data_IF_190199247564
#
_entry.id   IF_190199247564
#
_cell.length_a   1.000
_cell.length_b   1.000
_cell.length_c   1.000
_cell.angle_alpha   90.00
_cell.angle_beta   90.00
_cell.angle_gamma   90.00
#
_symmetry.space_group_name_H-M   'P 1'
#
loop_
_entity.id
_entity.type
_entity.pdbx_description
1 polymer ?
#
# COMPACT_ATOMS: atom_id res chain seq x y z
N UNK A 1 10.93 24.91 -2.88
CA UNK A 1 12.65 23.91 -2.65
C UNK A 1 12.08 22.82 -3.78
N UNK A 2 12.97 22.55 -4.20
CA UNK A 2 12.77 21.43 -5.23
C UNK A 2 13.01 20.14 -4.76
N UNK A 3 11.70 19.21 -4.77
CA UNK A 3 11.75 18.21 -4.12
C UNK A 3 12.57 17.07 -4.85
N UNK A 4 13.53 16.30 -4.44
CA UNK A 4 14.09 15.29 -5.16
C UNK A 4 13.40 14.06 -5.93
N UNK A 5 13.98 13.66 -6.90
CA UNK A 5 13.26 12.53 -7.13
C UNK A 5 13.09 11.25 -6.71
N UNK A 6 14.03 11.26 -5.81
CA UNK A 6 14.25 9.81 -4.63
C UNK A 6 13.40 10.04 -3.06
N UNK A 7 13.00 11.65 -2.59
CA UNK A 7 12.04 11.90 -1.92
C UNK A 7 10.36 11.39 -2.66
N UNK A 8 10.42 12.06 -3.78
CA UNK A 8 9.02 11.32 -4.42
C UNK A 8 8.86 9.89 -4.44
N UNK A 9 9.80 9.17 -4.73
CA UNK A 9 9.76 7.76 -4.79
C UNK A 9 9.76 7.21 -3.52
N UNK A 10 10.62 7.41 -2.15
CA UNK A 10 10.69 7.37 -1.09
C UNK A 10 9.30 7.39 -0.30
N UNK A 11 8.42 8.61 -0.52
CA UNK A 11 6.98 9.24 -0.10
C UNK A 11 6.16 8.39 -1.24
N UNK A 12 6.32 7.57 -1.99
CA UNK A 12 5.28 6.78 -3.34
C UNK A 12 5.57 5.43 -2.32
N UNK A 13 6.64 4.60 -1.89
CA UNK A 13 6.87 3.60 -1.30
C UNK A 13 6.01 3.35 0.43
N UNK A 14 6.68 4.78 0.57
CA UNK A 14 6.20 4.75 2.04
C UNK A 14 5.24 6.14 2.41
N UNK A 15 4.37 6.06 1.90
CA UNK A 15 3.76 7.49 1.96
C UNK A 15 3.74 7.91 3.55
N UNK A 16 2.84 7.44 4.15
CA UNK A 16 2.89 7.65 5.96
C UNK A 16 4.31 8.07 6.15
N UNK A 17 5.71 7.58 5.85
CA UNK A 17 6.58 7.72 6.27
C UNK A 17 7.40 9.18 5.85
N UNK A 18 7.05 9.27 4.63
CA UNK A 18 7.62 10.56 3.91
C UNK A 18 6.90 11.78 4.57
N UNK A 19 5.62 11.54 4.81
CA UNK A 19 4.48 12.78 5.22
C UNK A 19 5.34 13.19 6.87
N UNK A 20 5.38 11.75 7.25
CA UNK A 20 5.53 11.81 8.61
C UNK A 20 7.25 12.63 9.46
N UNK A 21 8.04 12.82 8.03
CA UNK A 21 9.33 13.87 8.63
C UNK A 21 8.72 14.78 7.56
N UNK A 22 8.48 14.99 7.09
CA UNK A 22 8.15 16.41 6.52
C UNK A 22 7.06 17.24 6.80
N UNK A 23 5.84 16.55 7.65
CA UNK A 23 5.15 17.42 8.08
C UNK A 23 5.01 17.33 10.09
N UNK A 24 5.19 16.43 10.23
CA UNK A 24 5.17 15.68 11.77
C UNK A 24 4.22 14.67 11.55
N UNK A 25 3.48 14.76 13.32
CA UNK A 25 2.30 13.75 13.09
C UNK A 25 1.44 14.78 12.88
N UNK A 26 0.58 14.57 11.99
CA UNK A 26 -0.90 15.44 11.60
C UNK A 26 -1.82 14.97 11.00
N UNK A 27 -2.82 16.04 10.57
CA UNK A 27 -3.93 15.62 9.59
C UNK A 27 -3.41 15.31 8.27
N UNK A 28 -2.19 15.40 7.74
CA UNK A 28 -1.61 15.17 6.35
C UNK A 28 -1.51 13.42 7.01
N UNK A 29 -0.52 13.02 7.88
CA UNK A 29 -0.33 12.19 8.08
C UNK A 29 -1.68 11.19 8.22
N UNK A 30 -2.71 11.51 9.29
CA UNK A 30 -3.59 10.56 8.86
C UNK A 30 -4.04 10.47 7.63
N UNK A 31 -4.29 11.38 6.97
CA UNK A 31 -4.72 11.02 5.06
C UNK A 31 -3.64 10.34 4.80
N UNK A 32 -2.78 9.91 4.72
CA UNK A 32 -1.47 9.67 4.39
C UNK A 32 -1.41 8.06 4.37
N UNK A 33 -1.84 7.87 6.05
CA UNK A 33 -2.31 6.57 6.24
C UNK A 33 -3.46 5.46 6.63
N UNK A 34 -4.55 6.52 5.96
CA UNK A 34 -5.81 6.70 5.28
C UNK A 34 -5.65 5.98 3.79
N UNK A 35 -5.12 6.64 2.98
CA UNK A 35 -5.25 6.60 1.73
C UNK A 35 -4.33 5.21 1.24
N UNK A 36 -3.23 5.17 2.03
CA UNK A 36 -2.37 4.31 1.93
C UNK A 36 -3.41 2.55 2.27
N UNK A 37 -3.70 2.64 3.30
CA UNK A 37 -4.85 1.51 3.95
C UNK A 37 -6.00 1.37 2.82
N UNK A 38 -6.53 2.22 2.03
CA UNK A 38 -7.98 2.34 1.37
C UNK A 38 -6.80 1.64 0.07
N UNK A 39 -5.93 1.96 -0.27
CA UNK A 39 -5.50 1.65 -1.68
C UNK A 39 -4.57 0.27 -1.74
N UNK A 40 -3.99 -0.26 0.05
CA UNK A 40 -3.76 -1.35 -0.42
C UNK A 40 -4.74 -2.49 0.43
N UNK A 41 -5.57 -2.19 0.99
CA UNK A 41 -6.80 -3.25 1.36
C UNK A 41 -7.16 -4.11 0.46
N UNK A 42 -8.13 -3.36 -0.87
CA UNK A 42 -8.24 -3.61 -1.70
C UNK A 42 -7.39 -4.59 -2.49
N UNK A 43 -6.27 -4.23 -2.79
CA UNK A 43 -5.15 -5.34 -3.76
C UNK A 43 -4.76 -6.69 -2.68
N UNK A 44 -4.33 -6.44 -1.43
CA UNK A 44 -4.38 -7.64 -0.47
C UNK A 44 -5.23 -8.50 -0.42
N UNK A 45 -7.06 -8.19 -0.17
CA UNK A 45 -7.96 -9.25 -0.44
C UNK A 45 -8.03 -9.94 -1.53
N UNK A 46 -7.95 -8.93 -3.14
CA UNK A 46 -7.69 -9.50 -4.46
C UNK A 46 -6.69 -10.64 -4.49
N UNK A 47 -5.28 -10.14 -3.79
CA UNK A 47 -4.49 -11.49 -3.96
C UNK A 47 -4.33 -12.69 -3.07
N UNK A 48 -5.47 -12.26 -1.49
CA UNK A 48 -5.63 -13.70 -1.03
C UNK A 48 -6.64 -14.21 -1.28
N UNK A 49 -7.78 -13.31 -1.83
CA UNK A 49 -8.85 -14.21 -2.98
C UNK A 49 -8.27 -14.91 -4.12
N UNK A 50 -7.44 -14.50 -5.00
CA UNK A 50 -6.52 -14.97 -6.06
C UNK A 50 -5.94 -16.66 -5.47
N UNK A 51 -5.40 -16.63 -4.60
CA UNK A 51 -4.62 -17.31 -3.79
C UNK A 51 -5.90 -18.44 -3.23
N UNK A 52 -6.27 -18.26 -2.60
CA UNK A 52 -7.13 -18.99 -2.15
C UNK A 52 -8.22 -19.75 -3.00
N UNK A 53 -8.44 -19.36 -3.98
CA UNK A 53 -9.59 -19.98 -5.02
C UNK A 53 -8.01 -20.69 -5.88
N UNK A 54 -7.12 -20.61 -5.93
CA UNK A 54 -6.42 -21.63 -6.71
C UNK A 54 -6.44 -23.06 -6.14
N UNK A 55 -6.33 -23.06 -4.68
CA UNK A 55 -6.26 -23.86 -3.68
C UNK A 55 -7.35 -24.97 -3.56
N UNK A 56 -8.65 -24.55 -4.74
CA UNK A 56 -9.78 -25.00 -4.65
C UNK A 56 -10.20 -25.96 -5.82
N UNK A 57 -8.95 -25.59 -6.78
CA UNK A 57 -9.29 -26.48 -7.76
C UNK A 57 -9.19 -27.86 -7.77
N UNK A 58 -9.76 -28.90 -7.65
CA UNK A 58 -9.50 -30.41 -7.76
C UNK A 58 -8.95 -30.70 -8.29
N UNK A 59 -7.43 -31.51 -7.76
CA UNK A 59 -6.08 -31.89 -8.53
C UNK A 59 -7.04 -32.33 -10.03
N UNK A 60 -6.31 -31.84 -11.17
CA UNK A 60 -7.23 -32.58 -12.23
C UNK A 60 -6.68 -33.46 -12.59
N UNK A 61 -7.55 -34.39 -12.14
CA UNK A 61 -7.33 -36.34 -12.61
C UNK A 61 -6.48 -36.83 -13.28
N UNK A 62 -5.44 -37.50 -12.24
CA UNK A 62 -3.81 -37.67 -13.12
C UNK A 62 -4.35 -39.18 -12.81
#
# INVERSE_FOLDING_TARGET
MRASPGRVVAAALLPPLGVYLARGPGRDFGIACGLTVLGYLPGAAFALWSVLRQDRAPPAMA
#
